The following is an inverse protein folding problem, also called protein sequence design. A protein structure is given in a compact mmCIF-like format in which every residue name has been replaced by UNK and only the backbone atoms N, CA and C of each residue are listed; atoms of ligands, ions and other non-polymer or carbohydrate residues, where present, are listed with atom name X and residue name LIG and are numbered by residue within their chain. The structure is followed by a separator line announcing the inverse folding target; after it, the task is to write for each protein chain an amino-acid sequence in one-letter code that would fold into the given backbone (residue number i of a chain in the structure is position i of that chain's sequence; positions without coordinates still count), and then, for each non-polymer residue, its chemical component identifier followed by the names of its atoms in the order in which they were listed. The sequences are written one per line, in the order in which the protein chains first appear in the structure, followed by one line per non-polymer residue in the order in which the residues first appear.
data_IF_484753936603
#
_entry.id   IF_484753936603
#
_cell.length_a   1.000
_cell.length_b   1.000
_cell.length_c   1.000
_cell.angle_alpha   90.00
_cell.angle_beta   90.00
_cell.angle_gamma   90.00
#
_symmetry.space_group_name_H-M   'P 1'
#
loop_
_entity.id
_entity.type
_entity.pdbx_description
1 polymer ?
#
# COMPACT_ATOMS: atom_id res chain seq x y z
N UNK A 1 -23.14 -6.47 4.76
CA UNK A 1 -23.04 -5.96 4.34
C UNK A 1 -22.55 -5.66 5.09
N UNK A 2 -21.82 -5.57 4.80
CA UNK A 2 -21.56 -5.22 4.90
C UNK A 2 -21.17 -4.70 4.89
N UNK A 3 -21.17 -4.26 5.28
CA UNK A 3 -20.46 -3.69 4.87
C UNK A 3 -19.69 -3.69 4.83
N UNK A 4 -19.52 -3.81 5.33
CA UNK A 4 -18.55 -3.73 5.57
C UNK A 4 -17.89 -3.42 4.93
N UNK A 5 -17.60 -3.87 4.60
CA UNK A 5 -16.84 -2.93 4.46
C UNK A 5 -15.99 -2.84 4.09
N UNK A 6 -15.86 -2.74 3.28
CA UNK A 6 -15.35 -2.43 3.05
C UNK A 6 -14.69 -1.02 2.88
N UNK A 7 -14.18 -1.20 3.39
CA UNK A 7 -13.62 0.13 3.76
C UNK A 7 -12.19 0.47 2.16
N UNK A 8 -11.90 -0.69 1.68
CA UNK A 8 -11.31 -0.84 0.77
C UNK A 8 -11.73 -0.19 -0.67
N UNK A 9 -11.59 1.41 -0.68
CA UNK A 9 -11.91 1.66 -1.94
C UNK A 9 -11.06 1.63 -3.29
N UNK A 10 -11.21 0.54 -3.94
CA UNK A 10 -9.99 0.28 -5.16
C UNK A 10 -10.25 1.34 -6.02
N UNK A 11 -10.80 2.44 -6.11
CA UNK A 11 -10.88 3.59 -7.39
C UNK A 11 -9.98 4.34 -6.74
N UNK A 12 -10.10 4.59 -4.93
CA UNK A 12 -9.44 5.64 -4.78
C UNK A 12 -8.15 5.62 -4.76
N UNK A 13 -7.62 3.90 -4.55
CA UNK A 13 -6.28 3.71 -4.39
C UNK A 13 -5.55 3.75 -6.12
N UNK A 14 -6.24 3.50 -6.61
CA UNK A 14 -5.69 3.51 -8.15
C UNK A 14 -5.40 4.72 -8.24
N UNK A 15 -6.30 5.62 -7.83
CA UNK A 15 -5.57 7.62 -8.07
C UNK A 15 -4.67 7.91 -6.90
N UNK A 16 -4.31 7.21 -6.12
CA UNK A 16 -3.20 7.30 -5.42
C UNK A 16 -1.84 6.98 -5.80
N UNK A 17 -1.68 5.92 -6.40
CA UNK A 17 -0.68 5.40 -6.66
C UNK A 17 -0.37 6.00 -8.00
N UNK A 18 -1.47 6.06 -9.09
CA UNK A 18 -1.25 7.08 -9.93
C UNK A 18 -0.75 8.18 -9.85
N UNK A 19 -1.20 8.99 -8.78
CA UNK A 19 0.20 10.23 -8.32
C UNK A 19 1.09 9.91 -7.98
N UNK A 20 1.72 9.01 -7.34
CA UNK A 20 2.80 8.68 -6.97
C UNK A 20 3.42 8.28 -8.19
N UNK A 21 2.77 7.72 -9.22
CA UNK A 21 3.73 7.60 -10.47
C UNK A 21 4.38 9.00 -11.23
N UNK A 22 3.57 10.17 -10.76
CA UNK A 22 4.59 11.20 -11.06
C UNK A 22 5.25 11.80 -10.06
N UNK A 23 5.06 11.52 -9.25
CA UNK A 23 6.34 11.97 -8.14
C UNK A 23 8.02 11.77 -8.67
N UNK A 24 9.00 12.80 -8.13
CA UNK A 24 10.25 12.92 -9.21
C UNK A 24 11.28 12.07 -8.12
N UNK A 25 10.71 12.05 -6.51
CA UNK A 25 11.40 11.34 -6.05
C UNK A 25 11.08 9.42 -6.17
N UNK A 26 11.73 9.24 -6.45
CA UNK A 26 11.35 7.40 -6.76
C UNK A 26 11.21 6.91 -5.50
N UNK A 27 12.80 7.44 -4.60
CA UNK A 27 12.24 6.38 -3.62
C UNK A 27 11.28 6.73 -2.19
N UNK A 28 10.90 7.88 -2.45
CA UNK A 28 9.63 8.44 -1.71
C UNK A 28 8.25 7.61 -2.08
N UNK A 29 8.42 7.86 -3.24
CA UNK A 29 7.02 7.44 -4.33
C UNK A 29 7.18 5.57 -3.71
N UNK A 30 8.17 4.93 -3.95
CA UNK A 30 7.99 3.28 -3.58
C UNK A 30 7.67 3.66 -2.03
N UNK A 31 8.28 4.00 -1.18
CA UNK A 31 7.96 4.26 0.82
C UNK A 31 6.55 4.29 0.71
N UNK A 32 5.63 5.31 -0.21
CA UNK A 32 4.05 5.77 -0.07
C UNK A 32 3.67 4.33 -0.87
N UNK A 33 4.31 3.83 -1.55
CA UNK A 33 2.99 2.76 -2.32
C UNK A 33 3.52 1.55 -1.84
N UNK A 34 4.21 1.38 -0.92
CA UNK A 34 4.49 -0.08 -0.36
C UNK A 34 3.48 0.26 1.07
N UNK A 35 3.80 1.60 1.61
CA UNK A 35 2.73 1.57 2.50
C UNK A 35 1.13 1.57 2.19
N UNK A 36 0.53 1.88 1.14
CA UNK A 36 -0.63 1.60 0.19
C UNK A 36 -1.06 0.32 0.18
N UNK A 37 -0.05 -0.63 0.01
CA UNK A 37 -0.58 -1.88 -0.65
C UNK A 37 -0.67 -2.60 0.87
N UNK A 38 0.42 -2.33 1.64
CA UNK A 38 0.42 -3.58 2.92
C UNK A 38 -0.64 -2.89 3.79
N UNK A 39 -1.48 -1.49 3.46
CA UNK A 39 -2.84 -1.04 4.26
C UNK A 39 -3.29 -2.00 3.63
N UNK A 40 -3.77 -1.93 2.68
CA UNK A 40 -4.85 -3.14 2.03
C UNK A 40 -4.85 -4.36 2.41
N UNK A 41 -3.30 -5.04 2.85
CA UNK A 41 -3.26 -6.26 3.02
C UNK A 41 -3.78 -6.65 4.23
N UNK A 42 -3.35 -5.68 5.25
CA UNK A 42 -3.62 -5.30 6.95
C UNK A 42 -5.24 -5.56 7.07
N UNK A 43 -6.51 -4.48 6.03
CA UNK A 43 -7.82 -4.34 6.04
C UNK A 43 -8.26 -5.92 5.51
N UNK A 44 -7.54 -6.32 4.91
CA UNK A 44 -7.86 -7.83 4.18
C UNK A 44 -7.80 -8.81 5.62
N UNK A 45 -6.85 -9.02 6.57
CA UNK A 45 -6.22 -9.74 7.43
C UNK A 45 -5.29 -10.33 7.05
N UNK A 46 -4.51 -10.02 6.44
CA UNK A 46 -3.13 -10.60 6.02
C UNK A 46 -2.20 -9.83 6.56
N UNK A 47 -2.14 -9.44 8.05
CA UNK A 47 -0.90 -8.94 8.83
C UNK A 47 0.36 -9.60 8.55
N UNK A 48 0.24 -11.34 8.84
CA UNK A 48 1.26 -11.82 8.96
C UNK A 48 1.90 -11.84 7.49
N UNK A 49 1.08 -11.70 6.33
CA UNK A 49 2.18 -11.08 5.43
C UNK A 49 2.90 -10.25 4.77
N UNK A 50 2.19 -8.93 5.32
CA UNK A 50 2.36 -7.79 5.91
C UNK A 50 3.71 -7.85 6.63
N UNK A 51 3.92 -8.62 7.67
CA UNK A 51 4.99 -8.78 8.60
C UNK A 51 6.16 -8.94 8.06
N UNK A 52 5.70 -10.31 7.70
CA UNK A 52 7.19 -10.57 6.50
C UNK A 52 7.51 -9.93 5.38
N UNK A 53 6.45 -9.29 4.69
CA UNK A 53 7.28 -8.12 3.80
C UNK A 53 7.97 -7.63 4.45
N UNK A 54 7.55 -6.81 5.16
CA UNK A 54 8.52 -5.63 6.17
C UNK A 54 9.43 -6.12 6.67
N UNK A 55 9.46 -7.36 7.14
CA UNK A 55 11.23 -7.80 7.05
C UNK A 55 12.11 -7.58 6.19
N UNK A 56 11.92 -8.21 4.73
CA UNK A 56 13.01 -7.70 4.00
C UNK A 56 13.18 -6.72 3.77
N UNK A 57 14.97 -5.97 3.63
CA UNK A 57 15.57 -5.12 4.00
C UNK A 57 14.68 -3.69 2.77
N UNK A 58 14.42 -2.89 3.16
CA UNK A 58 13.75 -2.06 1.97
C UNK A 58 14.74 -0.95 1.79
N UNK A 59 15.77 -0.90 0.43
CA UNK A 59 16.41 -0.25 0.50
C UNK A 59 16.64 0.43 -0.79
N UNK A 60 16.44 1.56 -0.54
CA UNK A 60 15.67 2.37 -2.45
C UNK A 60 16.67 2.96 -2.68
N UNK A 61 17.97 3.72 -1.86
CA UNK A 61 18.55 4.18 -2.05
C UNK A 61 19.85 3.74 -3.21
#
# INVERSE_FOLDING_TARGET
MSEITRKINVEEIKAKLKELQQDDDVEVSHYKADQIICKILDDLGYNDVVKEYNEISKWYA
#
